data_IF_189732501804
#
_entry.id   IF_189732501804
#
_cell.length_a   1.000
_cell.length_b   1.000
_cell.length_c   1.000
_cell.angle_alpha   90.00
_cell.angle_beta   90.00
_cell.angle_gamma   90.00
#
_symmetry.space_group_name_H-M   'P 1'
#
loop_
_entity.id
_entity.type
_entity.pdbx_description
1 polymer ?
#
# COMPACT_ATOMS: atom_id res chain seq x y z
N UNK A 1 -16.74 -6.68 1.32
CA UNK A 1 -16.45 -5.46 0.94
C UNK A 1 -17.50 -4.77 0.05
N UNK A 2 -18.18 -4.02 0.14
CA UNK A 2 -19.10 -3.66 -0.45
C UNK A 2 -18.77 -2.00 -1.10
N UNK A 3 -18.56 -2.05 -2.21
CA UNK A 3 -17.96 -0.77 -2.93
C UNK A 3 -19.12 -0.20 -4.26
N UNK A 4 -19.74 1.21 -4.35
CA UNK A 4 -20.73 1.46 -5.09
C UNK A 4 -20.21 2.50 -6.17
N UNK A 5 -19.24 2.32 -7.12
CA UNK A 5 -18.69 3.66 -7.97
C UNK A 5 -19.63 3.72 -8.88
N UNK A 6 -20.36 4.60 -9.06
CA UNK A 6 -21.59 5.26 -10.58
C UNK A 6 -20.33 6.07 -11.40
N UNK A 7 -20.12 6.04 -11.99
CA UNK A 7 -19.70 6.82 -13.32
C UNK A 7 -20.71 7.29 -14.26
N UNK A 8 -21.17 8.72 -14.35
CA UNK A 8 -22.25 9.45 -14.59
C UNK A 8 -21.78 9.89 -16.37
N UNK A 9 -22.33 10.42 -17.24
CA UNK A 9 -22.19 10.40 -18.24
C UNK A 9 -21.66 12.27 -18.27
N UNK A 10 -20.96 12.80 -18.50
CA UNK A 10 -20.27 14.11 -18.64
C UNK A 10 -20.36 14.80 -17.15
N UNK A 11 -19.89 14.14 -16.17
CA UNK A 11 -19.47 14.24 -14.64
C UNK A 11 -18.47 13.05 -14.40
N UNK A 12 -17.26 13.61 -13.68
CA UNK A 12 -16.33 12.53 -13.01
C UNK A 12 -16.95 12.48 -11.36
N UNK A 13 -18.44 11.78 -11.60
CA UNK A 13 -18.85 11.45 -10.26
C UNK A 13 -18.23 10.05 -9.94
N UNK A 14 -17.26 9.76 -8.82
CA UNK A 14 -17.00 8.35 -8.39
C UNK A 14 -17.50 8.31 -7.21
N UNK A 15 -18.70 6.93 -6.36
CA UNK A 15 -19.82 6.82 -5.60
C UNK A 15 -18.99 6.77 -4.13
N UNK A 16 -19.54 5.50 -3.18
CA UNK A 16 -19.38 5.61 -2.05
C UNK A 16 -18.62 3.89 -1.88
N UNK A 17 -17.78 4.40 -1.19
CA UNK A 17 -16.73 2.47 -0.99
C UNK A 17 -16.96 2.48 0.50
N UNK A 18 -17.80 1.44 0.99
CA UNK A 18 -17.32 0.97 2.80
C UNK A 18 -16.85 -0.36 2.37
N UNK A 19 -16.12 -0.70 3.41
CA UNK A 19 -15.08 -1.99 3.56
C UNK A 19 -14.70 -2.18 4.73
N UNK A 20 -14.27 -3.45 4.86
CA UNK A 20 -14.18 -4.14 6.04
C UNK A 20 -13.03 -4.94 6.11
N UNK A 21 -12.26 -4.74 6.94
CA UNK A 21 -10.18 -5.23 6.97
C UNK A 21 -9.82 -5.27 5.94
N UNK A 22 -10.09 -4.53 5.08
CA UNK A 22 -9.31 -4.91 3.53
C UNK A 22 -7.87 -5.23 3.05
N UNK A 23 -7.42 -5.99 2.55
CA UNK A 23 -6.51 -6.71 2.13
C UNK A 23 -6.09 -5.29 0.97
N UNK A 24 -5.45 -4.74 1.07
CA UNK A 24 -4.25 -3.16 -0.08
C UNK A 24 -3.47 -3.80 -0.57
N UNK A 25 -2.70 -4.34 0.29
CA UNK A 25 -0.99 -4.92 0.42
C UNK A 25 -0.74 -6.26 0.36
N UNK A 26 -0.37 -7.13 -0.51
CA UNK A 26 -0.40 -8.53 -0.43
C UNK A 26 1.31 -8.48 -0.41
N UNK A 27 1.89 -7.82 -0.09
CA UNK A 27 3.63 -7.75 0.39
C UNK A 27 3.72 -8.09 2.27
N UNK A 28 3.80 -8.72 2.52
CA UNK A 28 3.47 -9.17 3.93
C UNK A 28 5.41 -8.74 4.59
N UNK A 29 5.05 -8.27 5.94
CA UNK A 29 6.30 -7.42 6.63
C UNK A 29 6.75 -9.13 6.99
N UNK A 30 6.43 -10.00 7.29
CA UNK A 30 7.30 -11.76 7.78
C UNK A 30 8.16 -11.91 6.49
N UNK A 31 8.16 -11.61 5.28
CA UNK A 31 8.58 -11.61 3.93
C UNK A 31 10.05 -10.81 4.09
N UNK A 32 10.23 -9.74 4.73
CA UNK A 32 11.35 -8.84 3.87
C UNK A 32 12.23 -8.75 5.13
N UNK A 33 13.12 -8.65 4.79
CA UNK A 33 14.28 -8.90 5.55
C UNK A 33 13.71 -7.22 6.56
N UNK A 34 14.79 -7.47 7.81
CA UNK A 34 14.99 -6.23 8.53
C UNK A 34 16.15 -5.74 8.27
N UNK A 35 16.06 -4.33 7.67
CA UNK A 35 16.68 -3.81 7.50
C UNK A 35 16.75 -2.42 7.79
N UNK A 36 17.94 -1.28 7.94
CA UNK A 36 17.84 0.14 8.39
C UNK A 36 17.41 0.84 7.21
N UNK A 37 16.38 1.82 7.25
CA UNK A 37 16.13 2.84 6.56
C UNK A 37 17.21 3.40 5.41
N UNK A 38 18.38 3.66 5.66
CA UNK A 38 19.46 4.17 5.04
C UNK A 38 19.63 3.33 4.01
N UNK A 39 20.09 2.16 4.49
CA UNK A 39 20.71 0.37 3.35
C UNK A 39 19.74 0.69 2.71
N UNK A 40 18.09 1.19 2.60
CA UNK A 40 17.57 0.43 1.48
C UNK A 40 17.46 1.11 0.03
N UNK A 41 17.77 0.32 -0.91
CA UNK A 41 17.75 0.78 -2.49
C UNK A 41 16.74 1.73 -2.87
N UNK A 42 16.56 2.95 -3.94
CA UNK A 42 16.02 3.58 -4.13
C UNK A 42 14.65 3.02 -5.21
N UNK A 43 13.50 2.82 -5.47
CA UNK A 43 12.62 2.55 -6.28
C UNK A 43 13.34 2.55 -7.66
N UNK A 44 12.89 1.31 -8.31
CA UNK A 44 13.45 1.19 -9.91
C UNK A 44 12.48 2.62 -10.47
N UNK A 45 11.50 2.81 -10.34
CA UNK A 45 10.50 3.64 -11.17
C UNK A 45 10.50 5.12 -10.41
N UNK A 46 11.46 5.90 -10.25
CA UNK A 46 12.04 7.36 -9.84
C UNK A 46 10.90 8.56 -10.45
N UNK A 47 10.29 7.95 -11.76
CA UNK A 47 9.71 9.40 -12.25
C UNK A 47 8.11 9.50 -11.77
N UNK A 48 7.64 8.81 -10.69
CA UNK A 48 6.35 9.02 -10.74
C UNK A 48 5.98 9.50 -9.42
N UNK A 49 7.33 9.57 -8.11
CA UNK A 49 6.99 9.12 -6.79
C UNK A 49 8.36 10.51 -6.10
N UNK A 50 8.34 11.56 -7.11
CA UNK A 50 9.46 12.19 -6.06
C UNK A 50 9.07 13.26 -4.53
N UNK A 51 8.06 12.97 -4.15
CA UNK A 51 8.19 13.44 -3.14
C UNK A 51 8.39 12.30 -1.61
N UNK A 52 8.80 13.52 -0.64
CA UNK A 52 9.49 12.69 -0.03
C UNK A 52 8.24 12.75 1.08
N UNK A 53 7.93 11.65 1.64
CA UNK A 53 6.98 11.47 2.47
C UNK A 53 6.98 12.24 3.66
N UNK A 54 6.45 13.35 3.79
CA UNK A 54 6.27 14.01 5.01
C UNK A 54 5.65 13.24 6.37
N UNK A 55 6.97 12.30 7.04
CA UNK A 55 6.72 11.15 8.42
C UNK A 55 5.69 9.95 7.16
N UNK A 56 6.36 9.03 7.13
CA UNK A 56 5.32 7.95 6.67
C UNK A 56 5.46 6.50 7.69
N UNK A 57 3.77 6.56 8.65
CA UNK A 57 3.85 5.39 9.36
C UNK A 57 4.35 4.05 8.93
N UNK A 58 4.60 3.70 8.01
CA UNK A 58 5.06 2.41 7.40
C UNK A 58 6.85 3.07 7.69
N UNK A 59 7.15 3.65 7.18
CA UNK A 59 8.83 4.16 7.85
C UNK A 59 8.08 3.92 9.67
N UNK A 60 7.89 4.61 10.18
CA UNK A 60 7.96 4.03 11.43
C UNK A 60 7.08 3.01 12.06
N UNK A 61 6.29 2.14 11.64
CA UNK A 61 6.82 0.37 11.75
C UNK A 61 8.12 0.09 11.81
N UNK A 62 9.18 0.77 11.54
CA UNK A 62 10.18 0.13 12.48
C UNK A 62 10.80 1.34 13.17
N UNK A 63 10.15 2.40 13.00
CA UNK A 63 10.41 3.98 14.14
C UNK A 63 9.60 4.04 15.01
N UNK A 64 9.07 3.36 16.08
CA UNK A 64 8.21 3.99 16.78
C UNK A 64 9.16 4.53 18.17
N UNK A 65 9.16 5.93 18.41
CA UNK A 65 9.68 7.06 19.65
C UNK A 65 11.07 7.67 19.24
N UNK A 66 10.45 8.80 18.43
CA UNK A 66 10.89 10.17 18.72
C UNK A 66 10.03 11.26 17.71
N UNK A 67 9.27 11.72 18.97
CA UNK A 67 8.69 13.08 18.61
C UNK A 67 7.76 13.47 19.97
N UNK A 68 8.10 13.44 20.91
CA UNK A 68 7.07 14.51 22.31
C UNK A 68 8.38 14.40 23.14
N UNK A 69 8.58 15.91 22.46
CA UNK A 69 9.53 16.52 23.62
C UNK A 69 10.82 17.18 22.44
N UNK A 70 10.03 18.09 22.23
CA UNK A 70 11.36 19.15 21.30
C UNK A 70 11.07 20.35 20.84
N UNK A 71 9.98 21.11 22.32
CA UNK A 71 10.12 22.50 22.22
C UNK A 71 10.92 22.97 23.69
N UNK A 72 11.77 23.81 23.04
CA UNK A 72 12.49 24.85 23.47
C UNK A 72 14.03 24.03 24.24
N UNK A 73 14.32 25.44 23.65
CA UNK A 73 16.35 25.54 24.57
C UNK A 73 17.56 24.74 24.38
N UNK A 74 18.16 25.33 23.75
CA UNK A 74 19.64 25.01 23.09
C UNK A 74 20.28 24.02 24.17
N UNK A 75 21.34 22.93 23.36
CA UNK A 75 22.34 22.34 24.53
C UNK A 75 22.79 21.28 23.98
N UNK A 76 23.78 21.43 23.63
CA UNK A 76 25.14 19.83 23.45
C UNK A 76 24.27 18.73 22.74
N UNK A 77 24.92 18.21 21.70
CA UNK A 77 24.77 16.59 21.19
C UNK A 77 24.95 15.86 22.40
N UNK A 78 24.01 15.24 22.50
CA UNK A 78 23.76 14.04 23.01
C UNK A 78 24.07 12.81 22.24
N UNK A 79 24.73 11.79 22.83
CA UNK A 79 25.39 10.91 22.21
C UNK A 79 24.13 10.01 22.00
N UNK A 80 23.77 9.38 20.61
CA UNK A 80 23.00 9.04 19.67
C UNK A 80 22.47 7.36 21.18
N UNK A 81 21.22 7.39 21.67
CA UNK A 81 21.19 6.17 22.50
C UNK A 81 20.79 5.04 21.11
N UNK A 82 21.49 3.86 21.15
CA UNK A 82 21.27 2.80 20.40
C UNK A 82 19.62 2.58 20.30
N UNK A 83 18.63 2.52 19.21
CA UNK A 83 17.36 2.84 18.95
C UNK A 83 16.87 1.38 19.22
N UNK A 84 15.59 1.96 19.75
CA UNK A 84 14.85 0.79 20.83
C UNK A 84 14.17 -0.56 19.80
N UNK A 85 14.19 -1.49 19.48
CA UNK A 85 13.67 -2.57 18.45
C UNK A 85 12.14 -2.24 18.49
N UNK A 86 11.97 -2.33 17.59
CA UNK A 86 10.46 -1.46 16.93
C UNK A 86 9.51 -2.48 17.72
N UNK A 87 8.77 -1.25 17.84
CA UNK A 87 6.92 -2.59 18.45
C UNK A 87 6.52 -3.58 17.51
N UNK A 88 6.36 -4.63 17.92
CA UNK A 88 5.90 -5.66 17.13
C UNK A 88 4.52 -5.03 16.53
N UNK A 89 4.46 -5.66 14.69
CA UNK A 89 3.40 -5.54 14.04
C UNK A 89 2.29 -5.99 14.52
N UNK A 90 0.79 -5.59 14.42
CA UNK A 90 -0.64 -6.10 14.26
C UNK A 90 -0.58 -7.88 14.00
N UNK A 91 0.32 -7.79 12.75
CA UNK A 91 0.73 -8.91 11.46
C UNK A 91 1.31 -9.62 12.40
N UNK A 92 2.46 -9.71 13.16
CA UNK A 92 2.92 -10.45 14.34
C UNK A 92 2.33 -10.75 15.58
N UNK A 93 1.51 -9.63 15.81
CA UNK A 93 0.35 -9.90 17.20
C UNK A 93 -0.67 -10.53 17.31
N UNK A 94 -1.13 -10.52 16.11
CA UNK A 94 -2.34 -11.18 16.07
C UNK A 94 -2.60 -12.01 14.74
N UNK A 95 -1.02 -12.58 14.53
CA UNK A 95 -1.13 -13.10 13.47
C UNK A 95 -2.15 -14.93 13.74
N UNK A 96 -1.76 -15.02 15.32
CA UNK A 96 -2.70 -16.96 15.56
C UNK A 96 -3.88 -16.47 15.96
N UNK A 97 -4.81 -15.72 15.03
CA UNK A 97 -5.83 -15.16 15.01
C UNK A 97 -7.14 -16.54 14.43
N UNK A 98 -8.10 -16.73 15.13
CA UNK A 98 -8.67 -18.35 14.56
C UNK A 98 -9.65 -17.81 13.54
N UNK A 99 -9.99 -16.87 13.41
CA UNK A 99 -11.07 -16.36 11.76
C UNK A 99 -10.22 -15.66 10.65
N UNK A 100 -8.82 -15.26 10.67
CA UNK A 100 -7.98 -14.70 9.61
C UNK A 100 -6.38 -15.15 10.14
N UNK A 101 -5.97 -16.15 10.17
CA UNK A 101 -4.48 -16.32 10.54
C UNK A 101 -3.76 -16.15 9.67
N UNK A 102 -2.64 -15.54 9.56
CA UNK A 102 -1.20 -14.40 9.14
C UNK A 102 -0.87 -16.21 7.98
N UNK A 103 -0.70 -17.32 8.23
CA UNK A 103 -0.31 -18.36 7.87
C UNK A 103 -1.30 -19.16 6.08
N UNK A 104 -2.63 -18.54 6.75
CA UNK A 104 -3.86 -18.91 5.80
C UNK A 104 -3.82 -17.72 4.80
N UNK A 105 -3.73 -16.45 5.18
CA UNK A 105 -3.85 -15.39 4.47
C UNK A 105 -2.15 -15.47 3.15
N UNK A 106 -1.07 -16.32 3.76
CA UNK A 106 0.03 -16.10 2.83
C UNK A 106 0.01 -17.49 1.97
N UNK A 107 -1.13 -18.51 2.10
CA UNK A 107 -1.04 -19.22 1.26
C UNK A 107 -1.96 -19.23 0.46
N UNK A 108 -2.98 -18.50 1.06
CA UNK A 108 -4.11 -18.08 -0.33
C UNK A 108 -3.35 -16.84 -1.64
N UNK A 109 -2.65 -16.12 -0.75
CA UNK A 109 -1.74 -15.65 -1.74
C UNK A 109 -0.89 -16.07 -2.51
N UNK A 110 -0.34 -17.28 -2.15
CA UNK A 110 0.40 -18.27 -3.27
C UNK A 110 -0.58 -18.73 -4.17
N UNK A 111 -1.64 -19.07 -4.00
CA UNK A 111 -2.67 -19.63 -4.78
C UNK A 111 -3.23 -18.48 -5.87
N UNK A 112 -3.42 -17.04 -5.50
CA UNK A 112 -4.08 -15.72 -5.83
C UNK A 112 -3.19 -15.62 -7.21
N UNK A 113 -1.91 -15.78 -6.87
CA UNK A 113 -1.04 -15.16 -7.87
C UNK A 113 -0.04 -16.28 -8.35
N UNK A 114 0.01 -16.30 -9.67
CA UNK A 114 1.31 -17.49 -10.25
C UNK A 114 2.70 -16.78 -10.07
N UNK A 115 3.22 -15.57 -10.21
CA UNK A 115 4.30 -15.01 -10.33
C UNK A 115 3.86 -13.97 -9.02
N UNK A 116 4.99 -14.17 -8.42
CA UNK A 116 5.31 -13.21 -7.27
C UNK A 116 5.89 -11.22 -7.58
N UNK A 117 5.75 -11.65 -9.09
CA UNK A 117 5.66 -10.22 -9.07
C UNK A 117 3.94 -9.57 -9.01
N UNK A 118 3.03 -10.15 -9.65
CA UNK A 118 1.62 -10.02 -9.47
C UNK A 118 1.68 -9.40 -7.76
N UNK A 119 2.10 -9.85 -7.01
CA UNK A 119 2.13 -9.01 -5.63
C UNK A 119 2.08 -7.23 -5.85
N UNK A 120 2.79 -6.84 -6.42
CA UNK A 120 3.31 -5.17 -6.83
C UNK A 120 2.24 -5.24 -7.82
N UNK A 121 1.11 -5.91 -8.52
CA UNK A 121 -0.20 -5.00 -9.36
C UNK A 121 -0.96 -4.28 -8.20
N UNK A 122 -1.22 -3.08 -9.09
CA UNK A 122 -1.61 -2.04 -7.97
C UNK A 122 -3.21 -1.97 -8.58
N UNK A 123 -3.54 -2.99 -9.17
CA UNK A 123 -4.96 -3.40 -8.98
C UNK A 123 -5.49 -4.25 -7.66
N UNK A 124 -4.33 -5.41 -7.90
CA UNK A 124 -4.39 -6.34 -6.49
C UNK A 124 -3.88 -5.63 -4.82
N UNK A 125 -3.04 -4.80 -5.27
CA UNK A 125 -2.45 -3.87 -4.20
C UNK A 125 -2.84 -2.42 -4.31
N UNK A 126 -3.74 -2.09 -3.73
CA UNK A 126 -4.23 -0.93 -4.47
C UNK A 126 -3.30 0.47 -3.93
N UNK A 127 -2.58 -0.34 -2.33
CA UNK A 127 -1.89 0.48 -1.35
C UNK A 127 -1.02 1.22 -2.74
N UNK A 128 -0.16 0.49 -3.83
CA UNK A 128 0.96 1.07 -4.75
C UNK A 128 0.08 1.87 -5.65
N UNK A 129 -1.37 2.59 -5.61
CA UNK A 129 -1.25 3.82 -6.03
C UNK A 129 -0.94 5.03 -5.25
N UNK A 130 -0.90 4.93 -4.33
CA UNK A 130 -0.63 6.00 -3.17
C UNK A 130 0.76 5.76 -2.56
N UNK A 131 1.33 5.07 -2.50
CA UNK A 131 2.76 4.95 -2.85
C UNK A 131 3.61 4.08 -3.71
N UNK A 132 5.10 3.91 -3.58
CA UNK A 132 5.88 2.80 -4.12
C UNK A 132 6.13 1.74 -3.37
N UNK A 133 5.66 0.44 -4.13
CA UNK A 133 6.38 -0.41 -3.30
C UNK A 133 7.05 -0.62 -2.28
N UNK A 134 7.11 -1.03 -0.87
CA UNK A 134 7.97 -1.19 0.02
C UNK A 134 8.94 -2.51 -0.30
N UNK A 135 8.71 -3.58 -1.27
CA UNK A 135 9.57 -4.71 -1.38
C UNK A 135 9.93 -4.15 -2.97
N UNK A 136 11.10 -4.85 -3.42
CA UNK A 136 11.07 -5.21 -4.63
C UNK A 136 11.70 -6.64 -4.65
N UNK A 137 11.29 -7.03 -6.22
CA UNK A 137 12.08 -8.58 -6.45
C UNK A 137 13.12 -8.42 -6.79
N UNK A 138 14.14 -9.09 -6.27
CA UNK A 138 15.56 -9.79 -6.62
C UNK A 138 15.91 -10.80 -7.86
N UNK A 139 15.74 -10.61 -8.62
CA UNK A 139 16.12 -12.03 -9.58
C UNK A 139 17.56 -12.44 -9.47
N UNK A 140 17.85 -13.90 -9.18
CA UNK A 140 19.49 -13.73 -9.29
C UNK A 140 20.10 -13.65 -10.49
N UNK A 141 20.57 -13.07 -10.83
CA UNK A 141 21.68 -12.58 -12.37
C UNK A 141 22.21 -13.96 -12.42
N UNK A 142 21.78 -14.88 -14.03
CA UNK A 142 22.64 -15.56 -14.09
C UNK A 142 24.01 -15.88 -14.22
N UNK A 143 24.91 -16.31 -14.09
CA UNK A 143 26.35 -16.96 -13.82
C UNK A 143 27.12 -16.82 -14.99
N UNK A 144 26.69 -16.35 -16.13
CA UNK A 144 26.85 -16.05 -17.34
C UNK A 144 26.88 -14.56 -17.48
N UNK A 145 28.31 -13.77 -17.16
CA UNK A 145 28.50 -12.45 -16.94
C UNK A 145 29.05 -11.99 -18.55
N UNK A 146 28.26 -12.50 -20.02
CA UNK A 146 28.80 -12.93 -21.26
C UNK A 146 28.14 -12.42 -21.92
N UNK A 147 27.42 -11.50 -22.75
CA UNK A 147 26.79 -11.15 -24.29
C UNK A 147 25.10 -11.97 -24.41
N UNK A 148 24.03 -11.34 -23.17
CA UNK A 148 22.45 -11.61 -23.77
C UNK A 148 22.51 -10.00 -24.49
N UNK A 149 22.85 -8.80 -23.21
CA UNK A 149 22.20 -7.32 -24.17
C UNK A 149 23.29 -6.95 -25.49
N UNK A 150 24.74 -7.54 -25.14
CA UNK A 150 25.44 -7.23 -26.42
C UNK A 150 25.50 -8.24 -27.28
N UNK A 151 24.57 -8.91 -27.24
CA UNK A 151 23.90 -10.10 -28.71
C UNK A 151 22.45 -8.97 -28.78
N UNK A 152 21.39 -9.09 -28.23
CA UNK A 152 20.58 -8.30 -28.29
C UNK A 152 21.05 -7.27 -29.25
N UNK A 153 21.94 -5.82 -29.42
CA UNK A 153 22.23 -5.04 -29.92
C UNK A 153 22.77 -5.68 -31.29
N UNK A 154 23.19 -6.45 -31.47
CA UNK A 154 24.08 -7.12 -32.97
C UNK A 154 22.95 -7.97 -33.74
N UNK A 155 22.23 -8.61 -33.24
CA UNK A 155 20.78 -9.18 -34.31
C UNK A 155 19.98 -8.32 -34.56
N UNK A 156 19.36 -8.87 -35.87
CA UNK A 156 17.91 -8.24 -36.83
C UNK A 156 17.02 -8.44 -36.06
N UNK A 157 15.98 -7.91 -35.89
CA UNK A 157 14.64 -7.84 -35.28
C UNK A 157 13.47 -8.68 -35.10
N UNK A 158 13.82 -9.45 -37.00
CA UNK A 158 13.29 -10.41 -37.22
C UNK A 158 13.77 -11.54 -36.29
N UNK A 159 15.12 -11.95 -36.14
CA UNK A 159 16.06 -13.02 -35.72
C UNK A 159 15.96 -12.93 -34.26
N UNK A 160 15.70 -11.82 -33.75
CA UNK A 160 15.39 -11.44 -32.45
C UNK A 160 13.97 -12.25 -31.68
N UNK A 161 12.80 -11.59 -32.80
CA UNK A 161 11.82 -12.71 -32.89
C UNK A 161 11.19 -14.30 -32.91
N UNK A 162 12.25 -14.49 -33.52
CA UNK A 162 12.42 -15.93 -34.03
C UNK A 162 12.69 -16.66 -32.74
N UNK A 163 14.12 -16.12 -32.17
CA UNK A 163 14.74 -16.58 -30.70
C UNK A 163 13.72 -16.59 -29.66
N UNK A 164 13.65 -15.61 -29.17
CA UNK A 164 12.24 -15.60 -28.34
C UNK A 164 11.00 -16.39 -28.38
N UNK A 165 10.71 -16.63 -29.29
CA UNK A 165 9.86 -17.85 -29.96
C UNK A 165 10.61 -19.32 -29.42
N UNK A 166 11.62 -19.74 -29.44
CA UNK A 166 11.92 -20.56 -28.85
C UNK A 166 12.76 -21.07 -27.57
N UNK A 167 12.70 -19.43 -26.99
CA UNK A 167 13.10 -19.55 -25.68
C UNK A 167 11.93 -19.61 -24.34
N UNK A 168 10.76 -20.34 -24.96
CA UNK A 168 9.55 -20.96 -24.08
C UNK A 168 10.00 -21.95 -24.35
N UNK A 169 10.83 -23.03 -24.40
CA UNK A 169 10.86 -24.78 -24.87
C UNK A 169 11.94 -25.00 -23.94
N UNK A 170 13.57 -24.12 -24.25
CA UNK A 170 14.50 -24.74 -23.84
C UNK A 170 14.91 -24.73 -22.20
N UNK A 171 14.01 -24.07 -21.25
CA UNK A 171 14.46 -23.96 -19.66
C UNK A 171 13.93 -25.39 -18.62
N UNK A 172 13.20 -26.22 -20.10
CA UNK A 172 13.40 -27.82 -19.69
C UNK A 172 14.05 -28.51 -19.92
N UNK A 173 14.88 -28.31 -21.15
CA UNK A 173 15.60 -29.59 -21.40
C UNK A 173 17.43 -29.60 -21.13
N UNK A 174 17.83 -28.63 -20.51
CA UNK A 174 19.01 -28.86 -20.39
C UNK A 174 20.31 -28.66 -18.93
N UNK A 175 19.07 -29.76 -17.97
CA UNK A 175 19.67 -29.95 -16.68
C UNK A 175 21.17 -30.44 -16.80
N UNK A 176 22.02 -29.85 -16.59
CA UNK A 176 23.37 -29.89 -16.07
C UNK A 176 23.14 -29.94 -14.44
N UNK A 177 24.19 -30.89 -13.59
CA UNK A 177 23.69 -30.58 -12.36
C UNK A 177 24.52 -29.35 -11.51
N UNK A 178 23.69 -28.52 -11.97
CA UNK A 178 24.15 -26.80 -11.60
C UNK A 178 22.91 -26.37 -10.18
N UNK A 179 23.46 -25.95 -9.74
CA UNK A 179 22.64 -25.20 -8.30
C UNK A 179 21.15 -25.41 -8.17
N UNK A 180 20.08 -25.52 -7.35
CA UNK A 180 19.10 -25.30 -7.47
C UNK A 180 18.54 -23.83 -8.31
N UNK A 181 17.60 -23.40 -8.86
CA UNK A 181 17.22 -22.00 -9.52
C UNK A 181 17.05 -21.11 -8.52
N UNK A 182 18.30 -19.77 -8.74
CA UNK A 182 18.28 -19.27 -7.02
C UNK A 182 16.91 -18.51 -7.22
N UNK A 183 15.90 -18.70 -6.53
CA UNK A 183 14.67 -18.18 -6.38
C UNK A 183 14.85 -16.60 -6.21
N UNK A 184 13.87 -15.88 -6.96
CA UNK A 184 13.63 -14.56 -6.57
C UNK A 184 13.14 -14.26 -5.32
N UNK A 185 13.83 -13.02 -4.61
CA UNK A 185 13.86 -12.71 -3.12
C UNK A 185 13.33 -11.58 -3.02
N UNK A 186 13.04 -11.20 -2.26
CA UNK A 186 11.96 -10.31 -2.13
C UNK A 186 12.98 -8.93 -1.12
N UNK A 187 13.24 -8.28 -1.52
CA UNK A 187 14.17 -7.12 -0.57
C UNK A 187 13.46 -5.96 -0.53
N UNK A 188 13.45 -5.26 0.62
CA UNK A 188 12.71 -4.48 0.96
C UNK A 188 13.71 -3.34 0.56
N UNK A 189 12.28 -1.83 0.04
CA UNK A 189 13.11 -0.46 -0.57
C UNK A 189 12.17 0.24 0.25
N UNK A 190 12.75 1.54 -0.58
CA UNK A 190 12.64 2.80 -0.08
C UNK A 190 10.94 3.42 -0.54
N UNK A 191 10.48 3.98 0.40
CA UNK A 191 8.97 4.23 0.16
C UNK A 191 8.96 5.51 -0.18
N UNK A 192 7.87 6.18 -1.32
CA UNK A 192 7.56 7.22 -1.58
C UNK A 192 6.27 7.48 -1.99
N UNK A 193 5.53 8.86 -1.20
CA UNK A 193 4.48 8.56 -1.53
C UNK A 193 4.43 9.54 -3.10
N UNK A 194 3.40 9.14 -3.65
CA UNK A 194 2.34 9.16 -4.77
C UNK A 194 1.20 9.93 -4.88
N UNK A 195 1.06 11.05 -5.66
CA UNK A 195 -0.36 11.97 -6.08
C UNK A 195 -1.34 10.98 -6.76
N UNK A 196 -2.17 10.69 -6.12
CA UNK A 196 -3.23 10.12 -6.97
C UNK A 196 -4.87 10.30 -6.86
N UNK A 197 -5.57 10.32 -7.53
CA UNK A 197 -5.18 10.81 -8.91
C UNK A 197 -4.34 11.42 -8.83
N UNK A 198 -3.61 11.80 -10.53
CA UNK A 198 -2.98 12.57 -11.03
C UNK A 198 -4.00 13.50 -10.99
N UNK A 199 -3.43 14.91 -10.72
CA UNK A 199 -4.28 15.98 -10.41
C UNK A 199 -4.40 16.74 -11.75
N UNK A 200 -4.14 16.30 -13.09
CA UNK A 200 -4.20 16.78 -14.26
C UNK A 200 -5.66 16.04 -14.97
N UNK A 201 -6.13 15.05 -14.00
CA UNK A 201 -7.22 14.09 -14.36
C UNK A 201 -8.69 14.87 -13.99
N UNK A 202 -9.43 14.82 -14.29
CA UNK A 202 -10.58 15.06 -13.23
C UNK A 202 -11.28 14.20 -12.61
N UNK A 203 -10.52 13.30 -12.51
CA UNK A 203 -10.71 12.18 -11.66
C UNK A 203 -10.66 12.59 -9.84
N UNK A 204 -11.66 12.18 -8.93
CA UNK A 204 -11.93 12.40 -7.50
C UNK A 204 -11.76 10.89 -7.12
N UNK A 205 -11.31 11.12 -5.93
CA UNK A 205 -11.27 9.24 -5.27
C UNK A 205 -12.78 10.04 -4.54
N UNK A 206 -13.54 8.23 -4.46
CA UNK A 206 -15.36 8.00 -4.07
C UNK A 206 -15.00 8.42 -2.48
N UNK A 207 -16.11 8.62 -1.88
CA UNK A 207 -16.19 8.54 -0.23
C UNK A 207 -16.21 7.27 0.38
N UNK A 208 -15.17 6.83 1.46
CA UNK A 208 -14.95 5.78 2.22
C UNK A 208 -15.47 6.51 3.27
N UNK A 209 -15.82 5.12 4.25
CA UNK A 209 -16.10 4.18 5.12
C UNK A 209 -15.40 3.04 5.50
N UNK A 210 -14.14 2.76 6.24
CA UNK A 210 -13.62 1.75 6.51
C UNK A 210 -14.01 1.66 7.81
N UNK A 211 -13.90 -0.24 7.71
CA UNK A 211 -14.58 -0.36 9.37
C UNK A 211 -13.34 -1.29 9.42
N UNK A 212 -13.13 -1.48 10.68
CA UNK A 212 -11.18 -2.33 11.08
C UNK A 212 -11.49 -2.83 12.42
N UNK A 213 -11.35 -3.92 13.01
CA UNK A 213 -11.10 -4.83 14.24
C UNK A 213 -9.79 -4.56 14.85
N UNK A 214 -9.40 -3.99 15.63
CA UNK A 214 -8.14 -3.29 16.56
C UNK A 214 -7.48 -4.87 16.78
N UNK A 215 -8.02 -6.03 16.61
CA UNK A 215 -6.80 -7.55 17.26
C UNK A 215 -7.02 -7.91 15.50
N UNK A 216 -7.11 -7.34 14.37
CA UNK A 216 -7.11 -7.81 13.36
C UNK A 216 -5.50 -7.90 12.44
N UNK A 217 -5.09 -8.84 11.70
CA UNK A 217 -3.44 -8.45 11.38
C UNK A 217 -3.59 -7.62 10.35
N UNK A 218 -4.52 -7.26 9.69
CA UNK A 218 -4.71 -6.35 8.65
C UNK A 218 -4.61 -4.78 8.89
N UNK A 219 -4.47 -4.84 10.18
CA UNK A 219 -5.04 -3.33 11.31
C UNK A 219 -4.52 -2.48 10.70
N UNK A 220 -2.68 -2.76 11.03
CA UNK A 220 -1.91 -1.33 10.32
C UNK A 220 -2.03 -1.17 8.90
N UNK A 221 -2.11 -1.90 8.20
CA UNK A 221 -2.34 -1.41 6.53
C UNK A 221 -3.83 -1.05 6.46
N UNK A 222 -4.58 -1.21 6.69
CA UNK A 222 -5.68 -0.51 6.39
C UNK A 222 -5.87 1.36 7.76
N UNK A 223 -5.11 0.97 8.66
CA UNK A 223 -4.62 2.64 9.07
C UNK A 223 -3.81 3.13 8.09
N UNK A 224 -2.56 2.44 7.32
CA UNK A 224 -2.23 3.10 6.32
C UNK A 224 -3.06 3.65 5.35
N UNK A 225 -3.98 2.51 5.02
CA UNK A 225 -4.68 3.27 3.72
C UNK A 225 -5.46 4.21 4.12
N UNK A 226 -5.95 4.49 5.49
CA UNK A 226 -6.80 5.83 5.56
C UNK A 226 -6.04 7.16 5.20
N UNK A 227 -4.87 6.52 6.00
CA UNK A 227 -3.79 7.62 6.21
C UNK A 227 -3.72 8.48 4.79
N UNK A 228 -3.08 7.34 3.63
CA UNK A 228 -2.87 7.48 2.51
C UNK A 228 -4.13 8.27 1.62
N UNK A 229 -5.14 7.32 1.67
CA UNK A 229 -6.50 8.45 1.17
C UNK A 229 -6.47 9.64 1.41
N UNK A 230 -6.38 10.08 3.01
CA UNK A 230 -6.71 11.06 3.35
C UNK A 230 -5.96 12.39 2.88
N UNK A 231 -4.44 11.73 2.88
CA UNK A 231 -3.58 12.84 1.98
C UNK A 231 -3.92 12.93 0.63
N UNK A 232 -3.97 11.77 0.40
CA UNK A 232 -3.81 11.66 -1.36
C UNK A 232 -4.92 13.00 -1.79
N UNK A 233 -6.37 12.89 -0.64
CA UNK A 233 -7.30 13.78 -1.19
C UNK A 233 -7.01 15.12 -0.62
N UNK A 234 -6.32 15.87 0.33
CA UNK A 234 -6.28 17.22 0.97
C UNK A 234 -5.11 17.48 -0.20
N UNK A 235 -4.31 16.87 -0.77
CA UNK A 235 -3.18 16.98 -1.65
C UNK A 235 -3.95 17.13 -3.15
N UNK A 236 -4.74 16.59 -3.38
CA UNK A 236 -5.77 16.65 -4.44
C UNK A 236 -6.64 17.83 -4.78
N UNK A 237 -7.40 17.95 -3.64
CA UNK A 237 -8.08 19.27 -3.30
C UNK A 237 -7.15 20.92 -3.60
N UNK A 238 -6.08 20.54 -2.89
CA UNK A 238 -4.77 22.02 -2.83
C UNK A 238 -4.84 22.20 -4.00
N UNK A 239 -4.25 21.22 -4.59
CA UNK A 239 -3.56 20.74 -6.02
C UNK A 239 -4.92 21.92 -7.40
N UNK A 240 -6.32 21.14 -7.01
CA UNK A 240 -6.88 21.47 -7.81
C UNK A 240 -7.39 23.37 -7.53
N UNK A 241 -7.26 23.50 -6.10
CA UNK A 241 -7.69 24.62 -5.94
C UNK A 241 -6.49 25.94 -6.42
N UNK A 242 -5.49 25.28 -5.74
CA UNK A 242 -4.16 26.60 -6.17
C UNK A 242 -2.97 26.02 -6.85
N UNK A 243 -3.14 24.96 -7.42
CA UNK A 243 -1.89 24.75 -9.07
C UNK A 243 -1.02 24.32 -7.91
N UNK A 244 -0.50 23.99 -6.56
CA UNK A 244 0.61 23.54 -5.58
C UNK A 244 0.31 22.71 -5.13
N UNK A 245 1.36 22.08 -4.73
CA UNK A 245 1.64 20.65 -4.07
C UNK A 245 2.13 20.83 -2.68
N UNK A 246 2.24 22.11 -2.09
CA UNK A 246 2.82 22.49 -0.82
C UNK A 246 1.78 23.23 0.25
N UNK A 247 1.83 23.12 1.26
CA UNK A 247 0.68 24.16 2.28
C UNK A 247 1.86 25.35 2.57
N UNK A 248 0.92 26.78 2.62
CA UNK A 248 1.90 27.61 3.22
C UNK A 248 1.49 28.08 4.61
N UNK A 249 0.45 27.61 5.09
CA UNK A 249 0.08 28.02 6.20
C UNK A 249 -0.48 26.91 6.91
N UNK A 250 0.06 26.43 8.53
CA UNK A 250 -0.60 25.35 9.16
C UNK A 250 -1.90 25.63 9.16
N UNK A 251 -3.07 26.58 9.35
CA UNK A 251 -4.38 26.46 9.11
C UNK A 251 -4.93 26.17 8.18
N UNK A 252 -4.56 26.06 6.48
CA UNK A 252 -4.65 25.96 5.61
C UNK A 252 -4.51 24.72 5.75
N UNK A 253 -3.24 23.93 5.96
CA UNK A 253 -3.34 22.39 6.32
C UNK A 253 -4.37 21.78 7.07
N UNK A 254 -4.61 22.62 7.82
CA UNK A 254 -5.90 21.69 8.89
C UNK A 254 -7.34 21.69 8.26
N UNK A 255 -7.82 22.97 7.45
CA UNK A 255 -8.82 23.00 6.80
C UNK A 255 -9.00 21.53 5.58
N UNK A 256 -8.01 21.49 4.80
CA UNK A 256 -7.55 20.59 3.82
C UNK A 256 -7.73 19.19 4.50
N UNK A 257 -6.95 18.84 5.89
CA UNK A 257 -7.07 17.49 6.20
C UNK A 257 -8.67 17.34 7.33
N UNK A 258 -9.38 18.42 7.48
CA UNK A 258 -10.65 18.30 7.84
C UNK A 258 -11.49 17.85 6.74
N UNK A 259 -11.29 18.37 5.78
CA UNK A 259 -12.29 17.75 4.75
C UNK A 259 -11.52 16.43 3.92
N UNK A 260 -10.62 16.09 4.29
CA UNK A 260 -10.04 15.06 4.33
C UNK A 260 -10.64 14.03 4.76
N UNK A 261 -10.82 13.89 6.46
CA UNK A 261 -11.36 13.32 7.01
C UNK A 261 -12.81 13.21 7.10
N UNK A 262 -13.42 13.89 6.29
CA UNK A 262 -14.63 13.85 6.49
C UNK A 262 -15.06 12.87 4.84
N UNK A 263 -14.64 12.97 3.96
CA UNK A 263 -14.47 12.10 2.70
C UNK A 263 -13.74 10.72 3.19
N UNK A 264 -12.97 10.76 4.41
CA UNK A 264 -12.40 9.32 4.56
C UNK A 264 -12.93 8.57 6.62
N UNK A 265 -13.69 8.23 6.46
CA UNK A 265 -14.06 7.64 7.64
C UNK A 265 -13.62 6.75 8.21
N UNK A 266 -12.69 6.40 8.84
CA UNK A 266 -12.45 5.19 9.59
C UNK A 266 -12.85 4.96 11.38
N UNK A 267 -13.86 3.61 11.07
CA UNK A 267 -14.47 3.27 12.27
C UNK A 267 -13.51 2.31 13.02
N UNK A 268 -12.91 1.75 14.37
CA UNK A 268 -12.45 0.67 14.64
C UNK A 268 -13.02 0.12 15.83
N UNK A 269 -13.16 -0.85 15.60
CA UNK A 269 -13.78 -1.60 17.02
C UNK A 269 -13.03 -3.00 17.68
N UNK A 270 -13.40 -2.90 18.69
CA UNK A 270 -12.85 -4.02 19.66
C UNK A 270 -13.11 -5.56 19.18
N UNK A 271 -12.11 -6.74 18.90
CA UNK A 271 -12.09 -7.64 17.92
C UNK A 271 -11.34 -7.57 16.97
N UNK A 272 -12.15 -8.84 16.17
CA UNK A 272 -11.40 -9.08 14.50
C UNK A 272 -12.21 -7.86 13.66
N UNK A 273 -13.80 -7.66 14.29
CA UNK A 273 -14.44 -6.78 13.59
C UNK A 273 -14.77 -6.89 12.30
N UNK A 274 -14.91 -8.09 11.91
CA UNK A 274 -15.61 -8.71 10.33
C UNK A 274 -17.29 -8.14 10.31
N UNK A 275 -17.48 -7.79 9.75
CA UNK A 275 -18.78 -7.81 9.25
C UNK A 275 -19.68 -9.27 9.23
N UNK A 276 -19.12 -10.18 8.46
CA UNK A 276 -19.81 -11.80 8.37
C UNK A 276 -19.64 -12.22 10.07
N UNK A 277 -18.62 -11.35 10.82
CA UNK A 277 -18.66 -12.52 12.26
C UNK A 277 -19.41 -12.14 12.74
N UNK A 278 -20.74 -13.20 13.10
CA UNK A 278 -21.80 -13.14 13.17
C UNK A 278 -21.63 -13.16 15.01
N UNK A 279 -20.76 -12.73 15.49
CA UNK A 279 -20.39 -13.25 17.03
C UNK A 279 -21.66 -13.06 18.09
N UNK A 280 -22.42 -13.19 18.81
CA UNK A 280 -23.12 -13.89 19.99
C UNK A 280 -23.30 -12.09 20.55
N UNK A 281 -22.59 -10.97 19.66
CA UNK A 281 -22.79 -9.37 19.97
C UNK A 281 -24.21 -8.57 19.27
N UNK A 282 -24.98 -8.69 19.36
CA UNK A 282 -26.14 -8.36 18.91
C UNK A 282 -26.04 -6.61 18.21
N UNK A 283 -24.57 -5.91 18.33
CA UNK A 283 -24.33 -4.58 17.57
C UNK A 283 -23.65 -4.97 16.49
N UNK A 284 -23.52 -6.45 15.63
CA UNK A 284 -23.06 -6.38 14.66
C UNK A 284 -23.52 -5.70 13.37
N UNK A 285 -24.85 -6.53 13.68
CA UNK A 285 -26.69 -5.90 12.65
C UNK A 285 -26.47 -4.02 12.76
N UNK A 286 -26.42 -3.72 13.94
CA UNK A 286 -26.42 -2.21 14.17
C UNK A 286 -25.40 -1.48 13.12
N UNK A 287 -24.18 -2.26 13.16
CA UNK A 287 -22.74 -1.84 12.60
C UNK A 287 -23.40 -1.74 10.98
N UNK A 288 -24.12 -2.95 10.25
CA UNK A 288 -23.73 -3.02 9.13
C UNK A 288 -25.10 -2.18 8.51
N UNK A 289 -26.01 -1.94 9.50
CA UNK A 289 -27.29 -0.82 9.31
C UNK A 289 -26.86 0.80 9.13
N UNK A 290 -25.93 1.02 10.06
CA UNK A 290 -25.31 2.26 9.80
C UNK A 290 -24.66 2.30 8.51
N UNK A 291 -23.68 0.90 8.16
CA UNK A 291 -22.74 1.47 6.78
C UNK A 291 -23.88 1.61 5.89
N UNK A 292 -24.97 0.37 5.82
CA UNK A 292 -26.05 0.64 5.18
C UNK A 292 -26.86 2.43 4.57
N UNK A 293 -26.85 2.65 6.00
CA UNK A 293 -27.64 4.21 6.08
C UNK A 293 -26.82 5.23 5.38
N UNK A 294 -25.55 5.15 5.87
CA UNK A 294 -24.31 6.16 5.49
C UNK A 294 -24.42 6.15 4.15
N UNK A 295 -24.86 4.63 3.33
CA UNK A 295 -24.20 4.84 1.75
C UNK A 295 -25.13 5.05 0.97
N UNK A 296 -26.30 4.76 1.91
CA UNK A 296 -27.77 5.58 1.21
C UNK A 296 -27.94 6.87 1.22
N UNK A 297 -27.35 7.74 1.97
CA UNK A 297 -27.26 8.94 2.22
C UNK A 297 -26.21 9.84 1.21
N UNK A 298 -25.11 8.76 1.42
CA UNK A 298 -23.81 9.54 0.47
C UNK A 298 -24.33 9.30 -1.43
N UNK A 299 -25.34 8.55 -1.47
CA UNK A 299 -25.66 8.25 -2.71
C UNK A 299 -27.64 9.22 -3.28
N UNK A 300 -27.44 9.47 -2.73
CA UNK A 300 -28.73 10.13 -2.46
C UNK A 300 -27.92 11.76 -3.40
N UNK A 301 -28.84 11.88 -4.34
CA UNK A 301 -28.80 13.33 -5.29
C UNK A 301 -29.22 14.42 -4.71
N UNK A 302 -30.09 14.33 -3.46
CA UNK A 302 -29.98 15.68 -2.76
C UNK A 302 -28.77 16.24 -1.61
N UNK A 303 -28.39 14.99 -1.54
CA UNK A 303 -27.45 15.34 -0.81
C UNK A 303 -26.30 15.49 -1.43
N UNK A 304 -26.10 16.73 -1.55
CA UNK A 304 -24.97 17.64 -2.03
C UNK A 304 -25.29 19.27 -1.53
#
# INVERSE_FOLDING_TARGET
MLALTECRLGESRIGAAAVNNPIVDWVFPDELPVVKPEDLPEPLYGDETALLSDEDLAGSLASVEIDQDATQQGQKLKKKRAPKAPPPTAWQTYGDNDVIPTLTLSGERDVLFRKPDDYFDRFASPMHFFRSPHAQLLYPQPDNPTTAQQLDDLLDMETQLALSHYATFEDNVNFSPRAPPALPTLSRCRAYARHYPPAGTRLSLPVWNITIGLQSPLSDITLELAKMLRRSIARQTLKSHSGRSRWHDAVEKKQYEDFAHDRVQLNSYQGIGLWTQQDDNPKWEQRVQEVGIWMKQRLDPAFT
#
